data_IF_852005774435
#
_entry.id   IF_852005774435
#
_cell.length_a   1.000
_cell.length_b   1.000
_cell.length_c   1.000
_cell.angle_alpha   90.00
_cell.angle_beta   90.00
_cell.angle_gamma   90.00
#
_symmetry.space_group_name_H-M   'P 1'
#
loop_
_entity.id
_entity.type
_entity.pdbx_description
1 polymer ?
#
# COMPACT_ATOMS: atom_id res chain seq x y z
N UNK A 1 -24.60 0.49 -7.26
CA UNK A 1 -24.48 1.43 -5.86
C UNK A 1 -22.76 0.84 -6.35
N UNK A 2 -21.95 2.44 -5.94
CA UNK A 2 -20.77 1.98 -6.05
C UNK A 2 -19.73 1.68 -4.17
N UNK A 3 -19.08 0.53 -4.16
CA UNK A 3 -19.06 0.02 -2.85
C UNK A 3 -17.45 0.39 -2.76
N UNK A 4 -17.43 0.97 -1.82
CA UNK A 4 -16.47 1.95 -0.93
C UNK A 4 -15.13 0.92 -0.14
N UNK A 5 -14.23 0.92 -1.08
CA UNK A 5 -13.19 -0.19 -0.45
C UNK A 5 -12.07 0.51 0.29
N UNK A 6 -11.82 1.93 0.53
CA UNK A 6 -11.61 2.49 1.69
C UNK A 6 -11.74 2.90 2.47
N UNK A 7 -11.75 3.33 3.31
CA UNK A 7 -12.58 4.60 4.26
C UNK A 7 -11.52 4.72 5.12
N UNK A 8 -11.52 6.41 5.95
CA UNK A 8 -10.83 6.68 6.69
C UNK A 8 -11.56 7.88 7.39
N UNK A 9 -11.48 7.60 8.99
CA UNK A 9 -12.73 8.44 9.82
C UNK A 9 -11.82 9.02 10.93
N UNK A 10 -11.88 10.38 10.88
CA UNK A 10 -10.76 10.93 11.94
C UNK A 10 -9.71 10.77 12.15
N UNK A 11 -9.08 10.71 11.17
CA UNK A 11 -7.57 10.22 10.88
C UNK A 11 -7.17 11.03 11.97
N UNK A 12 -5.74 10.85 12.97
CA UNK A 12 -5.08 11.54 13.44
C UNK A 12 -3.66 11.19 13.20
N UNK A 13 -2.23 12.22 13.09
CA UNK A 13 -1.03 11.53 12.86
C UNK A 13 -0.35 13.10 13.11
N UNK A 14 0.30 13.08 14.11
CA UNK A 14 1.59 13.93 14.87
C UNK A 14 2.90 13.37 14.67
N UNK A 15 3.81 14.24 14.34
CA UNK A 15 4.91 14.08 14.54
C UNK A 15 5.85 15.22 15.55
N UNK A 16 6.62 14.73 15.73
CA UNK A 16 7.67 16.06 16.94
C UNK A 16 7.47 17.54 16.33
N UNK A 17 6.44 18.52 16.46
CA UNK A 17 6.34 19.46 16.52
C UNK A 17 5.40 19.87 15.37
N UNK A 18 4.69 18.99 14.97
CA UNK A 18 3.91 18.66 13.54
C UNK A 18 2.24 17.78 13.44
N UNK A 19 1.78 18.09 13.35
CA UNK A 19 0.20 17.88 13.48
C UNK A 19 -0.04 17.43 11.89
N UNK A 20 0.46 16.57 11.10
CA UNK A 20 0.46 16.23 10.00
C UNK A 20 -1.12 16.09 9.44
N UNK A 21 -1.71 14.98 9.90
CA UNK A 21 -3.14 14.83 9.93
C UNK A 21 -4.19 15.42 10.97
N UNK A 22 -5.04 16.01 10.44
CA UNK A 22 -6.01 16.34 11.47
C UNK A 22 -7.26 15.57 11.62
N UNK A 23 -8.10 15.32 11.89
CA UNK A 23 -8.91 14.28 11.62
C UNK A 23 -9.27 14.12 10.24
N UNK A 24 -8.66 13.93 9.81
CA UNK A 24 -8.76 13.54 8.04
C UNK A 24 -9.65 12.63 7.58
N UNK A 25 -10.89 12.52 7.09
CA UNK A 25 -12.04 12.16 6.14
C UNK A 25 -12.13 11.92 5.36
N UNK A 26 -11.82 10.64 4.84
CA UNK A 26 -11.30 10.38 3.22
C UNK A 26 -12.34 8.78 2.94
N UNK A 27 -12.52 8.48 1.91
CA UNK A 27 -13.23 7.47 1.18
C UNK A 27 -12.67 7.51 -0.57
N UNK A 28 -12.70 6.29 -0.60
CA UNK A 28 -12.63 5.67 -2.19
C UNK A 28 -13.22 4.52 -2.42
N UNK A 29 -13.95 4.86 -4.02
CA UNK A 29 -14.82 3.71 -4.40
C UNK A 29 -14.19 2.79 -5.12
N UNK A 30 -14.79 1.95 -5.57
CA UNK A 30 -14.13 0.69 -6.76
C UNK A 30 -14.14 1.72 -7.85
N UNK A 31 -13.11 1.60 -8.38
CA UNK A 31 -13.07 2.04 -10.30
C UNK A 31 -13.25 3.18 -10.03
N UNK A 32 -12.86 4.13 -8.91
CA UNK A 32 -12.35 5.58 -8.38
C UNK A 32 -11.09 5.77 -8.77
N UNK A 33 -10.56 6.91 -9.47
CA UNK A 33 -9.26 7.72 -9.31
C UNK A 33 -8.98 8.91 -8.52
N UNK A 34 -8.69 8.44 -7.68
CA UNK A 34 -8.34 10.00 -6.97
C UNK A 34 -6.97 10.80 -6.52
N UNK A 35 -6.95 12.03 -7.03
CA UNK A 35 -5.76 12.71 -7.01
C UNK A 35 -5.50 13.69 -5.64
N UNK A 36 -4.90 13.23 -4.88
CA UNK A 36 -4.57 14.23 -3.85
C UNK A 36 -3.53 15.23 -3.89
N UNK A 37 -4.17 16.65 -3.89
CA UNK A 37 -3.18 17.83 -4.19
C UNK A 37 -3.36 18.63 -3.60
N UNK A 38 -1.88 19.50 -3.02
CA UNK A 38 -2.11 20.14 -2.15
C UNK A 38 -0.14 20.76 -2.13
N UNK A 39 -0.14 21.79 -1.22
CA UNK A 39 1.53 22.14 -0.68
C UNK A 39 2.31 21.46 -0.22
N UNK A 40 3.82 21.61 -0.21
CA UNK A 40 4.61 20.90 0.42
C UNK A 40 4.25 21.13 2.01
N UNK A 41 4.09 19.62 2.70
CA UNK A 41 3.78 19.89 4.36
C UNK A 41 2.29 19.51 4.65
N UNK A 42 1.52 19.67 3.48
CA UNK A 42 0.11 20.23 3.40
C UNK A 42 -0.13 18.24 4.23
N UNK A 43 0.14 17.01 4.84
CA UNK A 43 -0.02 15.90 4.97
C UNK A 43 -0.27 14.49 3.98
N UNK A 44 -0.05 15.10 2.79
CA UNK A 44 -0.12 14.33 1.53
C UNK A 44 0.53 12.90 1.68
N UNK A 45 1.81 13.14 1.75
CA UNK A 45 2.82 11.60 1.86
C UNK A 45 2.58 10.93 3.18
N UNK A 46 2.44 11.86 4.19
CA UNK A 46 1.88 11.53 5.63
C UNK A 46 0.66 10.44 5.31
N UNK A 47 -0.40 10.88 4.17
CA UNK A 47 -1.87 10.20 4.68
C UNK A 47 -1.48 8.85 3.64
N UNK A 48 -0.70 8.90 2.29
CA UNK A 48 -0.27 7.30 1.71
C UNK A 48 0.10 6.42 2.44
N UNK A 49 1.87 7.16 3.31
CA UNK A 49 1.81 6.18 4.74
C UNK A 49 1.53 5.65 5.76
N UNK A 50 0.11 6.60 5.64
CA UNK A 50 -0.59 6.03 7.04
C UNK A 50 -1.61 4.89 6.20
N UNK A 51 -1.95 5.27 5.41
CA UNK A 51 -2.76 4.08 3.87
C UNK A 51 -2.33 2.55 4.08
N UNK A 52 -0.78 2.86 3.93
CA UNK A 52 0.01 1.26 3.26
C UNK A 52 0.82 0.86 4.72
N UNK A 53 0.64 1.32 5.48
CA UNK A 53 1.18 0.52 6.73
C UNK A 53 2.39 1.10 7.11
N UNK A 54 3.21 2.43 6.82
CA UNK A 54 4.40 2.62 7.06
C UNK A 54 4.32 3.77 8.27
N UNK A 55 3.45 4.06 8.51
CA UNK A 55 3.23 4.87 9.95
C UNK A 55 1.57 4.38 10.49
N UNK A 56 1.35 4.22 11.23
CA UNK A 56 0.28 3.93 12.38
C UNK A 56 -0.37 5.41 12.55
N UNK A 57 -1.91 5.94 12.44
CA UNK A 57 -2.10 6.81 12.74
C UNK A 57 -2.52 6.68 14.48
N UNK A 58 -2.54 7.74 14.88
CA UNK A 58 -2.67 8.19 16.39
C UNK A 58 -3.87 8.04 17.01
N UNK A 59 -4.35 8.29 16.22
CA UNK A 59 -6.01 8.55 16.41
C UNK A 59 -7.08 7.87 15.09
N UNK A 60 -8.05 7.74 15.04
CA UNK A 60 -9.22 7.33 14.04
C UNK A 60 -9.09 5.83 13.81
N UNK A 61 -10.03 5.42 12.46
CA UNK A 61 -10.23 4.48 11.69
C UNK A 61 -10.05 4.07 10.50
N UNK A 62 -9.78 3.11 10.37
CA UNK A 62 -9.25 2.74 8.43
C UNK A 62 -10.19 1.53 8.15
N UNK A 63 -10.63 1.37 7.05
CA UNK A 63 -11.88 0.19 6.88
C UNK A 63 -10.80 0.01 5.26
N UNK A 64 -10.88 -1.39 5.06
CA UNK A 64 -10.35 -1.71 3.72
C UNK A 64 -11.47 -2.63 3.39
N UNK A 65 -12.12 -2.78 2.29
CA UNK A 65 -13.49 -3.28 1.56
C UNK A 65 -14.56 -3.64 2.79
N UNK A 66 -14.52 -2.29 3.73
CA UNK A 66 -15.59 -2.23 4.74
C UNK A 66 -15.07 -3.32 5.97
N UNK A 67 -13.64 -3.65 5.85
CA UNK A 67 -13.13 -4.57 7.65
C UNK A 67 -12.13 -3.56 8.08
N UNK A 68 -12.25 -3.53 9.51
CA UNK A 68 -11.58 -2.63 10.13
C UNK A 68 -10.11 -2.95 10.02
N UNK A 69 -9.17 -2.30 9.47
CA UNK A 69 -7.73 -2.53 9.82
C UNK A 69 -6.41 -1.41 10.25
N UNK A 70 -5.83 -2.01 11.13
CA UNK A 70 -4.81 -1.36 11.36
C UNK A 70 -3.43 -2.18 10.79
N UNK A 71 -2.67 -1.59 10.33
CA UNK A 71 -1.30 -2.18 9.92
C UNK A 71 -0.32 -1.61 10.47
N UNK A 72 0.62 -2.69 10.67
CA UNK A 72 2.18 -2.70 11.22
C UNK A 72 2.93 -2.76 10.39
N UNK A 73 2.65 -3.05 9.20
CA UNK A 73 3.88 -3.01 8.11
C UNK A 73 3.18 -2.65 6.57
N UNK A 74 3.88 -2.54 5.58
CA UNK A 74 3.45 -2.06 4.31
C UNK A 74 3.11 -4.19 3.42
N UNK A 75 4.29 -4.75 4.54
CA UNK A 75 3.51 -6.43 3.88
C UNK A 75 2.10 -6.57 4.23
N UNK A 76 1.76 -6.18 5.24
CA UNK A 76 0.69 -6.75 5.84
C UNK A 76 -0.52 -5.23 5.13
N UNK A 77 -0.24 -4.29 4.95
CA UNK A 77 -1.27 -3.32 3.78
C UNK A 77 -1.16 -4.13 2.11
N UNK A 78 -0.27 -4.73 1.71
CA UNK A 78 -0.11 -5.30 0.57
C UNK A 78 -1.16 -6.95 0.53
N UNK A 79 -0.70 -7.15 1.82
CA UNK A 79 -1.82 -8.73 1.74
C UNK A 79 -3.21 -8.50 2.23
N UNK A 80 -3.25 -7.15 2.43
CA UNK A 80 -4.75 -6.90 2.29
C UNK A 80 -5.29 -6.10 1.01
N UNK A 81 -4.65 -5.83 -0.09
CA UNK A 81 -5.26 -5.12 -1.11
C UNK A 81 -4.59 -4.15 -1.22
N UNK A 82 -4.13 -3.40 -0.34
CA UNK A 82 -3.41 -1.88 -0.38
C UNK A 82 -2.24 -1.67 -0.62
N UNK A 83 -1.75 -1.49 -2.28
CA UNK A 83 -0.15 -1.22 -2.51
C UNK A 83 0.51 0.13 -2.49
N UNK A 84 1.37 0.46 -2.31
CA UNK A 84 1.88 1.81 -2.69
C UNK A 84 3.41 1.47 -3.63
N UNK A 85 3.56 2.40 -4.42
CA UNK A 85 4.37 2.76 -5.06
C UNK A 85 5.50 4.05 -4.90
N UNK A 86 6.47 4.28 -4.40
CA UNK A 86 7.37 5.39 -3.57
C UNK A 86 7.60 5.87 -4.63
N UNK A 87 7.80 7.27 -4.08
CA UNK A 87 8.84 8.41 -5.52
C UNK A 87 10.04 8.01 -5.75
N UNK A 88 10.43 7.50 -5.34
CA UNK A 88 12.49 6.52 -5.31
C UNK A 88 11.90 5.09 -5.80
N UNK A 89 12.50 4.99 -6.78
CA UNK A 89 12.89 3.55 -7.54
C UNK A 89 13.59 2.73 -6.61
N UNK A 90 12.27 1.33 -6.04
CA UNK A 90 13.35 0.64 -5.57
C UNK A 90 13.56 -0.56 -6.31
N UNK A 91 14.29 -0.23 -7.64
CA UNK A 91 14.50 -1.84 -8.82
C UNK A 91 15.83 -1.88 -8.55
N UNK A 92 16.23 -3.51 -8.69
CA UNK A 92 17.18 -4.34 -8.75
C UNK A 92 17.99 -3.88 -10.35
N UNK A 93 18.73 -3.32 -10.29
CA UNK A 93 19.19 -2.95 -11.67
C UNK A 93 20.09 -4.54 -12.11
N UNK A 94 20.68 -5.23 -11.25
CA UNK A 94 21.29 -6.47 -11.52
C UNK A 94 20.02 -7.55 -12.08
N UNK A 95 18.75 -7.60 -12.29
CA UNK A 95 17.84 -8.14 -12.07
C UNK A 95 17.03 -7.71 -13.62
N UNK A 96 17.04 -9.08 -14.27
CA UNK A 96 15.86 -8.65 -15.60
C UNK A 96 14.54 -8.05 -14.79
N UNK A 97 13.60 -7.14 -15.84
CA UNK A 97 12.24 -6.81 -15.58
C UNK A 97 11.51 -8.07 -15.81
N UNK A 98 11.68 -8.61 -15.78
CA UNK A 98 10.39 -10.06 -15.30
C UNK A 98 10.57 -10.09 -13.51
N UNK A 99 12.19 -10.41 -13.08
CA UNK A 99 12.60 -10.70 -12.03
C UNK A 99 11.90 -9.67 -10.97
N UNK A 100 12.14 -8.79 -11.64
CA UNK A 100 11.95 -7.06 -10.53
C UNK A 100 10.34 -6.98 -10.44
N UNK A 101 9.66 -7.84 -11.71
CA UNK A 101 7.87 -7.70 -11.35
C UNK A 101 7.49 -8.97 -10.60
N UNK A 102 8.49 -10.14 -10.38
CA UNK A 102 7.84 -11.21 -9.98
C UNK A 102 8.63 -11.25 -8.35
N UNK A 103 9.70 -10.14 -8.26
CA UNK A 103 10.02 -10.38 -7.12
C UNK A 103 9.14 -10.41 -5.60
N UNK A 104 9.30 -11.61 -4.97
CA UNK A 104 8.84 -11.83 -3.81
C UNK A 104 7.62 -12.62 -3.85
N UNK A 105 7.43 -12.84 -5.05
CA UNK A 105 5.97 -13.83 -5.54
C UNK A 105 5.95 -14.48 -6.72
N UNK A 106 7.56 -14.78 -6.86
CA UNK A 106 7.94 -15.68 -8.06
C UNK A 106 6.77 -16.72 -7.76
N UNK A 107 6.49 -17.02 -9.03
CA UNK A 107 5.87 -18.67 -9.39
C UNK A 107 6.61 -19.77 -9.10
N UNK A 108 6.10 -20.28 -8.27
CA UNK A 108 7.06 -21.71 -8.14
C UNK A 108 6.36 -23.01 -9.00
N UNK A 109 7.00 -23.89 -9.36
CA UNK A 109 6.86 -25.11 -9.59
C UNK A 109 7.37 -26.31 -8.78
N UNK A 110 7.07 -27.92 -8.71
CA UNK A 110 7.51 -28.54 -8.31
C UNK A 110 8.25 -29.33 -9.28
N UNK A 111 9.85 -29.73 -9.23
CA UNK A 111 10.35 -30.91 -10.19
C UNK A 111 11.08 -31.91 -8.98
N UNK A 112 11.18 -32.80 -9.39
CA UNK A 112 11.98 -34.23 -8.57
C UNK A 112 11.88 -33.78 -7.05
N UNK A 113 9.95 -33.63 -6.37
CA UNK A 113 10.24 -32.98 -5.17
C UNK A 113 10.94 -31.22 -4.57
N UNK A 114 11.30 -31.33 -5.37
CA UNK A 114 12.17 -29.37 -5.15
C UNK A 114 11.35 -28.50 -5.95
N UNK A 115 11.25 -27.72 -5.06
CA UNK A 115 10.43 -26.18 -5.30
C UNK A 115 11.51 -25.45 -5.98
N UNK A 116 11.44 -25.26 -7.30
CA UNK A 116 12.01 -24.31 -8.07
C UNK A 116 10.94 -23.24 -8.92
N UNK A 117 11.96 -21.83 -9.39
CA UNK A 117 11.26 -21.15 -9.58
C UNK A 117 10.79 -21.40 -11.48
N UNK A 118 9.47 -20.91 -11.49
CA UNK A 118 8.72 -21.44 -13.04
C UNK A 118 9.00 -20.38 -13.88
N UNK A 119 10.14 -20.03 -14.65
CA UNK A 119 10.39 -18.88 -15.52
C UNK A 119 9.24 -18.60 -16.48
N UNK A 120 8.98 -20.09 -17.07
CA UNK A 120 7.96 -20.38 -18.00
C UNK A 120 6.87 -19.43 -17.94
N UNK A 121 6.15 -19.87 -16.43
CA UNK A 121 4.86 -19.48 -16.00
C UNK A 121 4.72 -17.60 -15.87
N UNK A 122 6.47 -16.93 -15.75
CA UNK A 122 6.21 -15.73 -15.31
C UNK A 122 5.86 -14.77 -16.95
N UNK A 123 6.59 -15.93 -17.46
CA UNK A 123 7.05 -14.97 -18.72
C UNK A 123 5.53 -14.66 -20.14
N UNK A 124 4.28 -15.54 -19.45
CA UNK A 124 2.74 -15.93 -20.11
C UNK A 124 1.92 -14.70 -19.21
#
# INVERSE_FOLDING_TARGET
>A
MKNTILELKDIVKAFPGVLALNRLKFDLKSGEVHAICGENGAGKSTLMKVVCGVHKPDQGEMYVNGVPKTFSSPLEAYRSGVSIIFQETSLFEEMTVLDNIFLGHEIMKRKAGLKMIDYAAMRK
#
